data_IF_624301148358
#
_entry.id   IF_624301148358
#
_cell.length_a   1.000
_cell.length_b   1.000
_cell.length_c   1.000
_cell.angle_alpha   90.00
_cell.angle_beta   90.00
_cell.angle_gamma   90.00
#
_symmetry.space_group_name_H-M   'P 1'
#
loop_
_entity.id
_entity.type
_entity.pdbx_description
1 polymer ?
#
# COMPACT_ATOMS: atom_id res chain seq x y z
N UNK A 1 17.52 16.35 -10.49
CA UNK A 1 16.29 16.23 -9.37
C UNK A 1 15.87 15.08 -9.71
N UNK A 2 15.77 13.53 -8.70
CA UNK A 2 16.18 12.23 -8.72
C UNK A 2 13.85 12.46 -8.66
N UNK A 3 13.90 10.99 -9.34
CA UNK A 3 12.58 10.71 -9.48
C UNK A 3 12.19 9.16 -8.91
N UNK A 4 11.23 9.05 -8.10
CA UNK A 4 11.39 7.72 -7.45
C UNK A 4 10.50 7.43 -6.15
N UNK A 5 10.79 6.43 -5.53
CA UNK A 5 10.06 5.89 -4.33
C UNK A 5 10.65 6.12 -2.39
N UNK A 6 10.33 6.82 -2.05
CA UNK A 6 10.58 7.41 -0.62
C UNK A 6 10.12 6.47 0.42
N UNK A 7 10.70 6.03 1.05
CA UNK A 7 10.16 5.04 2.15
C UNK A 7 10.55 5.86 3.74
N UNK A 8 8.71 5.60 4.32
CA UNK A 8 9.14 7.20 5.70
C UNK A 8 8.97 6.55 6.37
N UNK A 9 9.32 6.34 7.72
CA UNK A 9 8.67 5.65 9.15
C UNK A 9 7.80 6.78 9.78
N UNK A 10 6.44 6.91 9.46
CA UNK A 10 5.28 7.94 9.77
C UNK A 10 5.43 8.12 11.27
N UNK A 11 5.66 9.10 12.02
CA UNK A 11 5.56 9.02 13.32
C UNK A 11 4.23 9.09 14.02
N UNK A 12 3.53 8.69 14.73
CA UNK A 12 2.01 8.93 15.23
C UNK A 12 2.19 10.19 15.42
N UNK A 13 0.92 10.90 15.65
CA UNK A 13 0.38 12.71 15.38
C UNK A 13 -0.01 13.25 14.09
N UNK A 14 0.99 13.06 13.03
CA UNK A 14 0.77 13.72 11.66
C UNK A 14 0.12 13.16 10.83
N UNK A 15 -0.77 13.79 10.00
CA UNK A 15 -1.63 13.00 8.83
C UNK A 15 -0.47 12.39 7.99
N UNK A 16 -1.18 11.89 6.94
CA UNK A 16 -0.48 11.34 6.04
C UNK A 16 0.67 12.63 5.20
N UNK A 17 -0.47 13.09 5.01
CA UNK A 17 -0.82 14.56 4.21
C UNK A 17 0.69 15.70 4.81
N UNK A 18 0.59 15.64 6.13
CA UNK A 18 1.67 16.70 6.48
C UNK A 18 3.04 15.87 6.30
N UNK A 19 3.38 14.26 6.25
CA UNK A 19 4.07 13.57 5.83
C UNK A 19 4.40 14.58 4.21
N UNK A 20 3.49 14.27 3.72
CA UNK A 20 4.27 14.42 2.09
C UNK A 20 4.52 15.63 2.13
N UNK A 21 3.71 17.35 2.82
CA UNK A 21 4.37 18.44 2.79
C UNK A 21 5.76 18.74 3.06
N UNK A 22 6.11 17.79 4.17
CA UNK A 22 7.49 18.33 5.02
C UNK A 22 8.43 17.72 4.24
N UNK A 23 8.22 16.24 3.15
CA UNK A 23 9.25 15.84 2.03
C UNK A 23 9.59 16.86 1.26
N UNK A 24 8.02 17.54 0.66
CA UNK A 24 8.12 18.63 -0.53
C UNK A 24 8.83 19.29 -0.09
N UNK A 25 8.72 20.09 1.14
CA UNK A 25 9.36 21.46 1.63
C UNK A 25 11.19 21.52 1.55
N UNK A 26 11.61 19.84 2.24
CA UNK A 26 13.00 19.80 2.19
C UNK A 26 13.62 19.00 0.99
N UNK A 27 12.89 18.35 -0.14
CA UNK A 27 13.29 18.30 -1.09
C UNK A 27 13.26 19.61 -2.07
N UNK A 28 12.08 20.53 -1.99
CA UNK A 28 12.04 21.68 -2.77
C UNK A 28 11.46 21.06 -4.32
N UNK A 29 10.63 20.49 -4.41
CA UNK A 29 10.06 19.22 -5.14
C UNK A 29 8.58 20.09 -5.18
N UNK A 30 7.81 19.88 -6.61
CA UNK A 30 5.95 20.27 -6.81
C UNK A 30 5.59 19.15 -6.02
N UNK A 31 6.06 18.21 -6.63
CA UNK A 31 4.86 16.61 -7.22
C UNK A 31 5.54 15.68 -6.13
N UNK A 32 5.20 15.09 -5.02
CA UNK A 32 4.94 14.44 -3.84
C UNK A 32 3.36 13.81 -3.59
N UNK A 33 3.70 12.95 -3.33
CA UNK A 33 2.10 12.10 -2.83
C UNK A 33 2.38 10.76 -2.66
N UNK A 34 1.44 9.95 -2.03
CA UNK A 34 1.51 8.74 -1.19
C UNK A 34 1.00 7.94 -1.61
N UNK A 35 1.47 6.18 -1.26
CA UNK A 35 0.61 5.18 -1.86
C UNK A 35 0.24 4.34 0.09
N UNK A 36 -1.43 4.52 -0.23
CA UNK A 36 -2.02 4.21 1.08
C UNK A 36 -1.89 4.97 2.41
N UNK A 37 -2.68 5.20 3.07
CA UNK A 37 -2.86 6.50 3.83
C UNK A 37 -2.93 5.73 5.09
N UNK A 38 -2.26 6.55 6.08
CA UNK A 38 -2.06 5.66 7.79
C UNK A 38 -3.06 7.14 8.29
N UNK A 39 -3.39 7.02 9.17
CA UNK A 39 -3.75 7.20 10.19
C UNK A 39 -3.35 8.17 11.07
N UNK A 40 -3.82 9.05 11.93
CA UNK A 40 -2.82 10.13 12.53
C UNK A 40 -2.17 9.27 13.49
N UNK A 41 -2.95 8.74 14.47
CA UNK A 41 -2.91 7.85 15.48
C UNK A 41 -1.73 6.70 15.08
N UNK A 42 -2.13 6.19 14.31
CA UNK A 42 -0.99 5.16 13.74
C UNK A 42 -0.16 5.62 12.93
N UNK A 43 1.52 4.55 13.50
CA UNK A 43 2.65 4.75 13.11
C UNK A 43 2.75 4.16 11.70
N UNK A 44 4.38 3.91 11.61
CA UNK A 44 4.74 3.24 10.33
C UNK A 44 4.97 3.47 9.21
N UNK A 45 5.19 2.31 8.01
CA UNK A 45 5.65 2.60 6.76
C UNK A 45 4.63 3.53 5.68
N UNK A 46 5.00 4.90 5.45
CA UNK A 46 4.24 5.31 4.80
C UNK A 46 5.14 5.69 2.83
N UNK A 47 4.54 4.73 1.95
CA UNK A 47 5.46 5.42 0.57
C UNK A 47 5.12 6.39 0.06
N UNK A 48 6.18 7.00 -0.75
CA UNK A 48 5.74 8.07 -0.89
C UNK A 48 6.47 8.46 -2.14
N UNK A 49 5.79 8.86 -3.33
CA UNK A 49 6.47 8.85 -4.61
C UNK A 49 6.84 10.82 -4.90
N UNK A 50 8.33 10.55 -5.32
CA UNK A 50 8.93 11.42 -5.67
C UNK A 50 8.27 11.72 -7.32
N UNK A 51 8.19 13.12 -7.65
CA UNK A 51 8.02 13.59 -9.14
C UNK A 51 7.52 12.38 -10.13
N UNK A 52 8.05 11.39 -10.99
CA UNK A 52 7.69 10.54 -11.44
C UNK A 52 7.58 9.41 -11.21
N UNK A 53 7.69 9.49 -9.72
CA UNK A 53 7.12 8.35 -8.61
C UNK A 53 6.07 8.80 -8.45
N UNK A 54 5.44 9.18 -8.33
CA UNK A 54 3.77 9.82 -7.87
C UNK A 54 2.90 8.64 -9.38
N UNK A 55 3.14 8.39 -10.74
CA UNK A 55 2.80 7.64 -11.31
C UNK A 55 2.81 6.03 -10.59
N UNK A 56 3.69 5.44 -10.55
CA UNK A 56 3.78 4.52 -10.04
C UNK A 56 3.09 4.11 -8.53
N UNK A 57 2.43 4.96 -7.67
CA UNK A 57 2.21 4.75 -6.42
C UNK A 57 1.05 4.11 -6.64
N UNK A 58 -0.16 3.72 -7.79
CA UNK A 58 -0.82 2.68 -7.91
C UNK A 58 -0.43 1.35 -7.46
N UNK A 59 0.49 0.82 -7.97
CA UNK A 59 0.98 -0.85 -8.21
C UNK A 59 0.74 -0.70 -6.49
N UNK A 60 1.45 0.30 -5.40
CA UNK A 60 1.67 -0.61 -4.19
C UNK A 60 0.02 -0.16 -3.33
N UNK A 61 -0.82 0.47 -3.86
CA UNK A 61 -2.02 0.62 -3.14
C UNK A 61 -2.87 -0.49 -3.13
N UNK A 62 -2.69 -1.63 -4.11
CA UNK A 62 -3.21 -2.81 -4.37
C UNK A 62 -2.58 -4.03 -3.58
N UNK A 63 -1.22 -3.62 -3.15
CA UNK A 63 -0.38 -4.74 -2.64
C UNK A 63 -1.21 -5.17 -0.93
N UNK A 64 -0.63 -6.28 -0.66
CA UNK A 64 -1.01 -6.58 1.17
C UNK A 64 -0.31 -5.96 1.67
N UNK A 65 -0.75 -5.88 3.30
CA UNK A 65 0.33 -4.28 4.07
C UNK A 65 0.40 -5.68 5.38
N UNK A 66 1.08 -5.47 6.21
CA UNK A 66 1.41 -6.12 7.33
C UNK A 66 1.30 -4.93 7.94
N UNK A 67 0.90 -5.21 9.70
CA UNK A 67 0.17 -4.34 10.62
C UNK A 67 0.06 -5.30 12.12
N UNK A 68 1.06 -4.37 12.58
CA UNK A 68 0.96 -4.81 14.48
C UNK A 68 0.05 -3.77 15.14
N UNK A 69 -1.37 -4.16 15.85
CA UNK A 69 -2.05 -3.57 16.39
C UNK A 69 -1.77 -4.05 18.14
N UNK A 70 -2.25 -2.58 18.72
CA UNK A 70 -2.45 -3.39 20.54
C UNK A 70 -3.79 -2.84 20.44
N UNK A 71 -4.93 -3.33 20.97
CA UNK A 71 -6.53 -3.46 21.12
C UNK A 71 -6.88 -3.12 23.01
N UNK A 72 -7.62 -2.75 23.21
CA UNK A 72 -8.19 -3.04 24.75
C UNK A 72 -9.43 -3.50 23.95
N UNK A 73 -9.86 -4.74 25.36
CA UNK A 73 -10.88 -5.04 24.48
C UNK A 73 -12.19 -4.53 26.37
N UNK A 74 -13.76 -4.41 26.12
CA UNK A 74 -14.54 -3.86 26.85
C UNK A 74 -14.66 -1.94 26.67
N UNK A 75 -13.90 -1.88 25.95
CA UNK A 75 -14.01 -0.49 25.06
C UNK A 75 -14.77 0.56 23.87
N UNK A 76 -15.52 0.62 23.97
CA UNK A 76 -16.03 1.60 22.49
C UNK A 76 -16.16 2.47 22.58
N UNK A 77 -15.07 3.76 21.27
CA UNK A 77 -15.01 4.97 21.18
C UNK A 77 -15.86 5.26 19.80
N UNK A 78 -15.95 6.56 19.39
CA UNK A 78 -16.75 6.76 18.13
C UNK A 78 -15.74 6.76 16.65
N UNK A 79 -14.57 6.65 17.24
CA UNK A 79 -13.80 6.08 15.67
C UNK A 79 -12.45 5.14 15.47
N UNK A 80 -13.33 4.17 16.77
CA UNK A 80 -12.80 3.03 16.87
C UNK A 80 -11.45 2.88 17.09
N UNK A 81 -11.05 4.51 17.77
CA UNK A 81 -9.25 3.98 18.16
C UNK A 81 -9.13 5.10 19.51
N UNK A 82 -8.07 5.23 20.11
CA UNK A 82 -8.07 5.61 21.55
C UNK A 82 -8.18 7.25 21.25
N UNK A 83 -8.11 7.74 20.22
CA UNK A 83 -8.60 9.41 19.90
C UNK A 83 -10.12 9.51 19.78
N UNK A 84 -11.12 8.90 19.86
CA UNK A 84 -12.52 9.02 19.94
C UNK A 84 -12.98 9.15 21.00
N UNK A 85 -14.21 10.07 21.29
CA UNK A 85 -15.06 9.97 22.48
C UNK A 85 -15.15 8.45 22.98
N UNK A 86 -15.37 8.28 24.25
CA UNK A 86 -15.54 7.10 24.39
C UNK A 86 -17.44 6.62 24.18
N UNK A 87 -17.41 6.04 24.00
CA UNK A 87 -19.28 5.73 23.65
C UNK A 87 -19.51 4.61 25.20
N UNK A 88 -18.94 3.38 24.76
CA UNK A 88 -19.31 2.58 26.15
C UNK A 88 -18.33 1.74 26.72
N UNK A 89 -18.26 1.79 27.75
CA UNK A 89 -17.20 0.80 28.58
C UNK A 89 -18.05 -0.08 29.05
N UNK A 90 -17.79 -1.23 29.19
CA UNK A 90 -17.86 -2.79 29.75
C UNK A 90 -16.92 -3.54 29.83
N UNK A 91 -17.65 -4.45 31.17
CA UNK A 91 -16.60 -5.54 31.83
C UNK A 91 -16.73 -6.60 30.61
N UNK A 92 -15.61 -7.09 30.69
CA UNK A 92 -14.92 -8.32 29.55
C UNK A 92 -14.00 -9.22 30.56
N UNK A 93 -14.77 -10.35 31.04
CA UNK A 93 -14.39 -11.55 31.14
C UNK A 93 -14.53 -12.73 30.29
N UNK A 94 -13.49 -12.75 29.40
CA UNK A 94 -12.96 -13.69 28.67
C UNK A 94 -11.55 -14.28 28.82
N UNK A 95 -11.57 -15.92 28.33
CA UNK A 95 -10.70 -16.29 28.34
C UNK A 95 -9.44 -16.60 27.83
N UNK A 96 -8.14 -16.69 27.60
CA UNK A 96 -7.37 -16.72 26.28
C UNK A 96 -7.84 -17.47 25.17
N UNK A 97 -8.30 -18.65 25.28
CA UNK A 97 -9.08 -19.53 24.57
C UNK A 97 -10.37 -18.77 23.38
N UNK A 98 -10.84 -18.62 24.28
CA UNK A 98 -11.74 -17.25 23.61
C UNK A 98 -11.52 -16.14 22.52
N UNK A 99 -10.27 -15.25 23.13
CA UNK A 99 -9.59 -14.62 22.26
C UNK A 99 -8.90 -15.23 21.13
N UNK A 100 -8.08 -16.07 21.24
CA UNK A 100 -7.31 -17.47 20.37
C UNK A 100 -8.56 -17.34 19.13
N UNK A 101 -9.73 -18.08 19.50
CA UNK A 101 -10.70 -18.63 18.63
C UNK A 101 -11.29 -17.23 17.84
N UNK A 102 -11.93 -16.35 18.69
CA UNK A 102 -11.68 -15.30 17.99
C UNK A 102 -11.15 -14.16 16.75
N UNK A 103 -10.05 -14.43 16.80
CA UNK A 103 -9.24 -13.89 16.00
C UNK A 103 -9.09 -14.77 15.44
N UNK A 104 -8.99 -16.30 15.32
CA UNK A 104 -8.76 -17.12 13.90
C UNK A 104 -9.78 -17.10 13.41
N UNK A 105 -11.24 -16.45 13.74
CA UNK A 105 -12.49 -16.79 12.98
C UNK A 105 -12.52 -16.14 11.97
N UNK A 106 -11.64 -14.82 11.98
CA UNK A 106 -11.85 -13.45 11.01
C UNK A 106 -10.29 -13.81 9.99
N UNK A 107 -9.52 -15.28 9.91
CA UNK A 107 -8.88 -15.71 9.02
C UNK A 107 -9.41 -15.93 7.60
N UNK A 108 -9.01 -15.68 6.47
CA UNK A 108 -9.83 -15.90 5.45
C UNK A 108 -10.40 -14.49 5.01
N UNK A 109 -11.87 -14.47 4.13
CA UNK A 109 -12.57 -13.57 3.45
C UNK A 109 -13.98 -13.15 4.61
N UNK A 110 -13.87 -12.24 4.77
CA UNK A 110 -15.52 -11.45 5.30
C UNK A 110 -15.54 -9.88 4.84
N UNK A 111 -16.85 -9.58 4.86
CA UNK A 111 -17.58 -8.33 4.24
C UNK A 111 -17.62 -7.27 5.93
N UNK A 112 -16.49 -6.49 5.26
CA UNK A 112 -15.92 -5.54 7.06
C UNK A 112 -16.54 -4.60 6.11
N UNK A 113 -17.52 -3.80 7.68
CA UNK A 113 -18.13 -2.28 7.45
C UNK A 113 -16.77 -1.30 7.50
N UNK A 114 -17.08 -0.37 6.68
CA UNK A 114 -15.65 0.63 7.04
C UNK A 114 -16.20 1.61 8.04
N UNK A 115 -15.43 1.79 8.77
CA UNK A 115 -15.81 2.63 10.26
C UNK A 115 -15.87 4.55 9.27
N UNK A 116 -16.46 4.62 10.17
CA UNK A 116 -17.47 6.19 9.51
C UNK A 116 -16.58 7.14 9.85
N UNK A 117 -15.20 7.14 10.20
CA UNK A 117 -14.12 8.17 10.16
C UNK A 117 -13.21 7.45 9.09
N UNK A 118 -13.28 7.72 8.22
CA UNK A 118 -12.51 7.05 6.64
C UNK A 118 -12.35 7.61 5.17
N UNK A 119 -11.27 7.65 4.70
CA UNK A 119 -10.84 8.46 3.84
C UNK A 119 -11.84 8.36 2.39
N UNK A 120 -12.86 7.22 2.74
CA UNK A 120 -14.31 6.99 1.47
C UNK A 120 -14.78 8.17 1.52
N UNK A 121 -14.95 8.18 0.07
CA UNK A 121 -15.87 9.52 -0.42
C UNK A 121 -17.58 9.07 -0.63
N UNK A 122 -18.23 9.70 -0.15
CA UNK A 122 -19.82 9.22 -0.61
C UNK A 122 -20.36 10.80 -0.90
N UNK A 123 -21.18 10.96 -2.10
CA UNK A 123 -21.63 11.75 -2.95
C UNK A 123 -20.23 12.73 -3.17
N UNK A 124 -18.95 12.46 -3.15
CA UNK A 124 -17.88 13.35 -3.66
C UNK A 124 -17.16 13.61 -2.70
N UNK A 125 -18.03 13.97 -1.09
CA UNK A 125 -17.44 13.95 0.19
C UNK A 125 -16.66 13.06 0.94
N UNK A 126 -15.33 13.38 1.83
CA UNK A 126 -14.83 12.33 2.12
C UNK A 126 -15.63 11.85 3.85
N UNK A 127 -16.03 10.47 4.14
CA UNK A 127 -16.89 10.37 5.39
C UNK A 127 -16.23 10.86 6.32
N UNK A 128 -15.07 10.99 6.82
CA UNK A 128 -14.41 11.71 7.75
C UNK A 128 -14.36 13.06 8.34
N UNK A 129 -15.29 13.63 6.85
CA UNK A 129 -15.40 15.03 6.67
C UNK A 129 -16.91 14.87 7.30
N UNK A 130 -17.78 14.51 6.73
CA UNK A 130 -18.99 14.30 7.04
C UNK A 130 -19.08 13.67 8.65
N UNK A 131 -18.47 12.95 9.20
CA UNK A 131 -18.50 12.38 10.51
C UNK A 131 -18.32 13.71 11.79
N UNK A 132 -17.40 14.30 10.99
CA UNK A 132 -17.09 15.60 11.95
C UNK A 132 -17.95 16.79 11.91
N UNK A 133 -18.99 16.56 11.17
CA UNK A 133 -20.67 17.40 10.74
C UNK A 133 -21.62 16.77 11.47
N UNK A 134 -21.56 15.45 12.14
CA UNK A 134 -22.44 14.70 12.83
C UNK A 134 -22.92 13.71 11.95
N UNK A 135 -22.46 13.69 10.70
CA UNK A 135 -23.28 13.20 9.60
C UNK A 135 -23.02 11.69 9.81
N UNK A 136 -23.22 10.48 10.05
CA UNK A 136 -22.56 9.02 10.04
C UNK A 136 -23.32 8.49 8.82
N UNK A 137 -22.66 8.21 7.96
CA UNK A 137 -22.97 7.56 6.63
C UNK A 137 -22.44 6.14 7.01
N UNK A 138 -23.19 4.86 6.86
CA UNK A 138 -23.29 3.72 6.84
C UNK A 138 -22.65 3.55 5.43
N UNK A 139 -21.69 2.96 4.79
CA UNK A 139 -21.27 2.28 3.42
C UNK A 139 -21.59 0.64 3.73
N UNK A 140 -21.62 0.43 2.67
CA UNK A 140 -22.02 -1.05 2.37
C UNK A 140 -20.90 -1.54 3.04
N UNK A 141 -20.49 -2.93 3.04
CA UNK A 141 -19.32 -3.93 3.51
C UNK A 141 -18.63 -3.85 2.17
N UNK A 142 -17.30 -4.23 2.12
CA UNK A 142 -16.65 -4.60 1.45
C UNK A 142 -15.67 -5.82 1.69
N UNK A 143 -16.10 -6.55 0.72
CA UNK A 143 -14.95 -7.74 0.69
C UNK A 143 -13.76 -7.62 1.02
N UNK A 144 -12.78 -8.26 2.08
CA UNK A 144 -11.21 -8.10 2.78
C UNK A 144 -11.04 -9.48 2.99
N UNK A 145 -9.51 -9.82 2.93
CA UNK A 145 -9.03 -11.21 2.79
C UNK A 145 -7.91 -11.26 4.56
N UNK A 146 -8.11 -11.30 5.09
CA UNK A 146 -7.11 -11.67 6.46
C UNK A 146 -6.29 -12.45 6.05
N UNK A 147 -5.16 -12.39 5.41
CA UNK A 147 -4.28 -13.89 5.12
C UNK A 147 -3.62 -14.48 6.13
N UNK A 148 -3.12 -13.99 7.31
CA UNK A 148 -3.10 -14.28 8.47
C UNK A 148 -3.44 -13.19 10.04
N UNK A 149 -3.17 -13.92 10.71
CA UNK A 149 -3.33 -13.42 12.10
C UNK A 149 -2.58 -14.14 13.30
N UNK A 150 -1.74 -13.18 14.30
CA UNK A 150 -0.75 -13.61 15.46
C UNK A 150 -1.31 -12.82 16.34
N UNK A 151 -1.39 -13.57 17.96
CA UNK A 151 -1.33 -12.91 18.79
C UNK A 151 0.25 -12.77 19.10
N UNK A 152 0.76 -12.01 19.97
CA UNK A 152 1.92 -11.67 20.39
C UNK A 152 1.69 -11.73 21.57
N UNK A 153 0.90 -11.18 22.43
CA UNK A 153 0.93 -11.28 23.69
C UNK A 153 -0.62 -10.71 24.46
N UNK A 154 -0.79 -11.04 25.16
CA UNK A 154 -2.61 -10.89 26.15
C UNK A 154 -2.47 -10.84 27.30
N UNK A 155 -2.84 -9.11 27.84
CA UNK A 155 -2.79 -9.13 29.54
C UNK A 155 -4.57 -8.72 29.67
N UNK A 156 -4.62 -10.09 30.32
CA UNK A 156 -5.87 -9.99 30.88
C UNK A 156 -6.44 -9.40 31.97
N UNK A 157 -5.58 -8.52 32.91
CA UNK A 157 -5.72 -7.75 33.98
C UNK A 157 -6.12 -5.73 33.27
N UNK A 158 -5.16 -5.78 32.39
CA UNK A 158 -5.19 -4.12 31.59
C UNK A 158 -6.12 -4.57 30.02
N UNK A 159 -7.01 -5.90 30.03
CA UNK A 159 -7.57 -6.27 28.92
C UNK A 159 -7.26 -5.41 27.31
N UNK A 160 -5.85 -6.30 27.09
CA UNK A 160 -4.95 -6.11 26.32
C UNK A 160 -4.52 -7.08 25.29
N UNK A 161 -4.70 -6.93 24.08
CA UNK A 161 -4.38 -8.00 23.48
C UNK A 161 -3.17 -6.80 22.32
N UNK A 162 -2.12 -7.38 22.27
CA UNK A 162 -0.81 -7.19 20.80
C UNK A 162 -1.26 -8.19 19.87
N UNK A 163 -0.99 -8.11 18.29
CA UNK A 163 -1.23 -9.01 17.48
C UNK A 163 -0.76 -8.30 16.07
N UNK A 164 -0.45 -8.95 15.55
CA UNK A 164 0.13 -8.50 13.92
C UNK A 164 -0.49 -9.50 13.11
N UNK A 165 -1.07 -8.51 11.68
CA UNK A 165 -1.64 -9.29 10.91
C UNK A 165 -1.44 -8.70 9.55
N UNK A 166 -1.53 -9.60 8.01
CA UNK A 166 -1.39 -9.41 6.89
C UNK A 166 -2.60 -9.24 6.11
N UNK A 167 -3.33 -8.45 5.59
CA UNK A 167 -4.34 -7.75 5.17
C UNK A 167 -4.26 -7.40 3.92
N UNK A 168 -5.61 -7.95 3.08
CA UNK A 168 -5.53 -7.25 1.65
C UNK A 168 -5.98 -5.56 1.75
N UNK A 169 -5.77 -5.05 0.77
CA UNK A 169 -5.90 -3.54 0.53
C UNK A 169 -7.29 -3.09 0.71
N UNK A 170 -7.41 -1.94 1.34
CA UNK A 170 -8.64 -1.62 1.52
C UNK A 170 -9.45 -2.28 3.38
N UNK A 171 -8.36 -2.85 3.93
CA UNK A 171 -8.94 -3.51 4.97
C UNK A 171 -8.40 -2.48 6.01
N UNK A 172 -9.78 -2.03 6.87
CA UNK A 172 -9.40 -1.16 8.48
C UNK A 172 -9.25 -2.18 9.34
N UNK A 173 -7.99 -1.66 10.20
CA UNK A 173 -7.57 -2.70 11.53
C UNK A 173 -8.19 -2.22 12.49
N UNK A 174 -8.92 -0.89 12.24
CA UNK A 174 -10.36 -0.59 13.32
C UNK A 174 -11.15 -1.43 13.34
N UNK A 175 -12.05 -1.20 12.36
CA UNK A 175 -13.21 -2.27 12.06
C UNK A 175 -12.60 -3.69 12.47
N UNK A 176 -11.35 -4.60 12.22
CA UNK A 176 -10.97 -5.48 12.56
C UNK A 176 -11.08 -5.91 14.35
N UNK A 177 -10.44 -5.03 14.91
CA UNK A 177 -10.62 -5.17 16.12
C UNK A 177 -11.46 -5.04 16.82
N UNK A 178 -12.53 -3.91 16.21
CA UNK A 178 -14.12 -4.03 16.85
C UNK A 178 -14.95 -4.89 16.45
N UNK A 179 -14.68 -5.88 15.39
CA UNK A 179 -15.78 -6.71 15.00
C UNK A 179 -14.72 -8.21 15.81
N UNK A 180 -13.67 -8.30 16.49
CA UNK A 180 -13.11 -9.15 17.21
C UNK A 180 -14.12 -8.67 18.67
N UNK A 181 -13.90 -7.86 18.74
CA UNK A 181 -14.12 -7.00 20.18
C UNK A 181 -16.06 -7.74 20.27
N UNK A 182 -16.61 -7.40 19.11
CA UNK A 182 -18.34 -7.93 18.68
C UNK A 182 -18.57 -9.07 19.02
N UNK A 183 -17.50 -10.08 18.52
CA UNK A 183 -17.22 -11.74 18.71
C UNK A 183 -17.33 -11.98 20.11
N UNK A 184 -16.41 -11.16 20.59
CA UNK A 184 -16.12 -11.54 22.04
C UNK A 184 -17.09 -10.87 23.28
N UNK A 185 -18.42 -10.43 22.47
CA UNK A 185 -19.80 -9.60 23.22
C UNK A 185 -19.04 -8.27 24.42
N UNK A 186 -17.79 -7.72 23.90
CA UNK A 186 -17.39 -6.79 24.90
C UNK A 186 -17.10 -5.28 24.40
N UNK A 187 -16.94 -5.35 22.64
CA UNK A 187 -16.31 -4.53 22.09
C UNK A 187 -15.03 -4.00 22.40
N UNK A 188 -14.20 -3.52 21.76
CA UNK A 188 -12.92 -3.20 21.45
C UNK A 188 -12.53 -2.39 20.85
N UNK A 189 -11.57 -1.21 20.90
CA UNK A 189 -10.91 0.26 20.79
C UNK A 189 -9.55 -0.43 20.59
N UNK A 190 -9.07 0.27 18.97
CA UNK A 190 -7.43 0.37 18.90
C UNK A 190 -6.59 1.26 19.48
N UNK A 191 -5.93 0.41 20.28
CA UNK A 191 -4.77 1.68 21.07
C UNK A 191 -3.84 2.44 20.14
N UNK A 192 -3.11 1.05 19.72
CA UNK A 192 -2.17 1.38 18.75
C UNK A 192 -1.84 0.74 17.65
N UNK A 193 -0.83 1.45 16.22
CA UNK A 193 -1.33 0.51 15.15
C UNK A 193 0.01 1.69 14.75
N UNK A 194 0.78 -0.15 14.22
CA UNK A 194 2.24 0.52 13.22
C UNK A 194 1.82 -0.44 11.93
N UNK A 195 2.11 0.48 10.68
CA UNK A 195 2.06 -0.23 9.85
C UNK A 195 3.56 -0.90 9.40
N UNK A 196 4.10 -2.41 9.65
CA UNK A 196 5.30 -2.63 9.25
C UNK A 196 5.70 -2.75 7.78
N UNK A 197 4.74 -3.41 7.00
CA UNK A 197 5.02 -3.27 5.03
C UNK A 197 4.04 -3.25 4.73
N UNK A 198 4.40 -3.56 3.03
CA UNK A 198 3.52 -3.00 2.08
C UNK A 198 4.32 -4.17 0.95
N UNK A 199 3.96 -4.94 0.54
CA UNK A 199 4.44 -5.80 -0.22
C UNK A 199 5.72 -6.24 0.07
N UNK A 200 6.72 -6.24 -0.56
CA UNK A 200 8.43 -6.41 -0.29
C UNK A 200 8.84 -5.29 0.30
N UNK A 201 8.55 -3.86 0.38
CA UNK A 201 8.73 -2.95 1.34
C UNK A 201 8.39 -3.09 2.52
N UNK A 202 9.48 -2.94 3.64
CA UNK A 202 9.62 -2.96 5.45
C UNK A 202 9.80 -1.62 5.65
N UNK A 203 9.04 -1.50 6.96
CA UNK A 203 9.57 -0.05 8.08
C UNK A 203 11.20 -0.14 8.27
N UNK A 204 11.85 -1.11 8.44
CA UNK A 204 12.94 -1.58 8.66
C UNK A 204 14.06 -0.61 7.55
N UNK A 205 13.72 -0.29 6.69
CA UNK A 205 14.17 0.19 4.95
C UNK A 205 13.59 1.53 5.27
N UNK A 206 12.84 2.19 6.37
CA UNK A 206 12.22 3.32 5.85
C UNK A 206 12.79 4.41 6.77
N UNK A 207 13.20 5.47 6.71
CA UNK A 207 13.73 6.95 6.77
C UNK A 207 12.71 7.84 8.00
N UNK A 208 13.00 7.94 8.89
CA UNK A 208 12.83 9.20 9.41
C UNK A 208 12.46 10.51 9.40
N UNK A 209 11.88 11.31 8.54
CA UNK A 209 11.83 12.53 7.75
C UNK A 209 12.52 13.35 8.95
N UNK A 210 11.83 13.44 10.04
CA UNK A 210 11.79 14.58 11.14
C UNK A 210 13.45 14.56 11.72
N UNK A 211 14.34 13.43 11.66
CA UNK A 211 15.82 13.64 12.03
C UNK A 211 16.43 13.34 10.80
N UNK A 212 16.26 13.33 9.42
CA UNK A 212 17.10 13.44 8.41
C UNK A 212 17.06 14.86 7.94
N UNK A 213 18.63 15.40 7.88
CA UNK A 213 19.21 16.23 6.98
C UNK A 213 18.19 16.36 5.94
N UNK A 214 17.65 17.25 4.89
CA UNK A 214 17.51 17.87 3.39
C UNK A 214 18.20 17.39 2.36
N UNK A 215 19.45 17.34 2.54
CA UNK A 215 20.72 16.76 1.79
C UNK A 215 20.98 15.39 1.76
N UNK A 216 20.92 14.77 2.78
CA UNK A 216 20.27 13.20 2.92
C UNK A 216 19.17 12.84 2.28
N UNK A 217 18.32 13.11 2.05
CA UNK A 217 16.76 12.50 1.25
C UNK A 217 16.94 11.93 -0.17
N UNK A 218 17.57 12.82 -1.01
CA UNK A 218 17.81 12.46 -2.02
C UNK A 218 18.48 11.13 -2.25
N UNK A 219 19.24 10.50 -1.60
CA UNK A 219 20.11 9.68 -1.32
C UNK A 219 19.36 8.23 -1.06
N UNK A 220 17.88 8.13 -0.45
CA UNK A 220 17.37 7.35 0.26
C UNK A 220 15.90 7.05 -0.87
N UNK A 221 16.50 8.31 -1.96
CA UNK A 221 14.92 7.64 -3.30
C UNK A 221 15.64 6.68 -4.02
N UNK A 222 14.04 5.50 -4.07
CA UNK A 222 14.27 4.03 -4.86
C UNK A 222 14.42 4.56 -5.80
N UNK A 223 15.11 4.10 -6.72
CA UNK A 223 14.69 3.88 -8.42
C UNK A 223 13.34 3.73 -9.06
N UNK A 224 12.96 4.35 -10.00
CA UNK A 224 11.29 3.56 -10.51
C UNK A 224 11.61 2.38 -10.90
N UNK A 225 13.21 1.58 -11.27
CA UNK A 225 12.83 0.35 -12.16
C UNK A 225 13.20 -0.50 -10.37
N UNK A 226 14.05 -0.26 -9.17
CA UNK A 226 14.30 -0.51 -8.38
C UNK A 226 12.87 -1.31 -7.88
N UNK A 227 11.97 -0.01 -7.56
CA UNK A 227 11.17 -0.44 -6.96
C UNK A 227 9.63 -0.87 -6.87
N UNK A 228 9.61 -0.93 -9.05
CA UNK A 228 9.34 -2.23 -8.99
C UNK A 228 9.67 -3.51 -9.51
N UNK A 229 11.08 -3.90 -8.68
CA UNK A 229 11.40 -5.25 -9.13
C UNK A 229 10.75 -6.36 -9.52
N UNK A 230 9.78 -6.78 -8.58
CA UNK A 230 9.27 -7.69 -8.70
C UNK A 230 8.13 -7.91 -9.63
N UNK A 231 7.97 -6.81 -10.73
CA UNK A 231 7.79 -6.97 -12.07
C UNK A 231 8.44 -7.49 -12.82
N UNK A 232 8.37 -8.70 -13.34
CA UNK A 232 9.35 -9.12 -14.74
C UNK A 232 9.56 -7.82 -15.77
N UNK A 233 10.65 -8.21 -16.12
CA UNK A 233 11.26 -7.08 -17.27
C UNK A 233 11.40 -7.58 -18.98
N UNK A 234 10.95 -6.61 -19.67
CA UNK A 234 11.39 -6.87 -21.01
C UNK A 234 12.24 -5.88 -21.47
N UNK A 235 13.63 -6.51 -21.82
CA UNK A 235 14.81 -5.54 -22.49
C UNK A 235 14.73 -5.13 -23.67
N UNK A 236 14.56 -4.17 -24.27
CA UNK A 236 13.71 -3.77 -25.18
C UNK A 236 15.11 -3.32 -25.97
N UNK A 237 15.22 -3.29 -27.42
CA UNK A 237 16.50 -2.48 -28.37
C UNK A 237 16.85 -0.85 -27.89
N UNK A 238 18.24 -0.24 -28.19
CA UNK A 238 17.88 1.01 -27.84
C UNK A 238 17.11 2.09 -28.89
N UNK A 239 17.16 1.79 -30.12
CA UNK A 239 15.96 1.88 -31.06
C UNK A 239 13.96 2.26 -31.09
N UNK A 240 13.78 0.95 -30.65
CA UNK A 240 12.44 0.34 -29.80
C UNK A 240 12.63 1.85 -28.10
N UNK A 241 13.66 1.44 -27.59
CA UNK A 241 13.52 2.74 -26.26
C UNK A 241 13.23 3.77 -26.49
N UNK A 242 13.80 4.40 -27.55
CA UNK A 242 13.04 5.90 -27.82
C UNK A 242 11.85 6.23 -28.26
N UNK A 243 11.36 5.14 -29.63
CA UNK A 243 9.84 4.98 -29.65
C UNK A 243 8.86 4.91 -28.36
N UNK A 244 8.83 3.39 -27.59
CA UNK A 244 8.57 3.77 -26.44
C UNK A 244 8.29 4.83 -25.51
N UNK A 245 9.52 5.56 -25.05
CA UNK A 245 9.22 6.88 -24.53
C UNK A 245 8.27 7.75 -25.13
N UNK A 246 8.09 7.51 -26.58
CA UNK A 246 6.96 8.64 -27.62
C UNK A 246 5.72 7.49 -27.84
N UNK A 247 5.58 6.56 -27.01
CA UNK A 247 4.61 6.18 -26.76
C UNK A 247 3.98 4.50 -28.03
N UNK A 248 5.18 4.00 -28.08
CA UNK A 248 5.38 3.30 -29.26
C UNK A 248 4.98 2.20 -28.58
N UNK A 249 4.25 0.60 -29.19
CA UNK A 249 4.07 -0.16 -28.66
C UNK A 249 5.56 -1.42 -28.82
N UNK A 250 5.63 -2.41 -28.04
CA UNK A 250 6.66 -3.05 -28.46
C UNK A 250 6.63 -4.28 -28.95
N UNK A 251 6.73 -4.67 -29.49
CA UNK A 251 6.72 -5.69 -31.04
C UNK A 251 7.86 -6.86 -30.64
N UNK A 252 8.09 -8.37 -31.22
CA UNK A 252 8.49 -9.29 -30.99
C UNK A 252 9.97 -8.80 -31.58
N UNK A 253 10.53 -8.06 -32.56
CA UNK A 253 11.13 -7.68 -33.17
C UNK A 253 11.86 -6.69 -32.06
N UNK A 254 11.41 -5.90 -31.51
CA UNK A 254 12.23 -5.08 -30.62
C UNK A 254 12.93 -5.59 -29.03
N UNK A 255 12.39 -6.58 -29.00
CA UNK A 255 12.85 -7.55 -27.70
C UNK A 255 14.14 -7.98 -28.03
N UNK A 256 15.06 -7.48 -26.61
CA UNK A 256 16.69 -8.15 -27.03
C UNK A 256 16.00 -9.94 -25.77
N UNK A 257 15.74 -9.29 -24.50
CA UNK A 257 15.95 -10.04 -23.65
C UNK A 257 14.38 -10.14 -23.10
N UNK A 258 14.32 -11.39 -21.79
CA UNK A 258 13.18 -11.24 -21.21
C UNK A 258 13.56 -11.65 -20.10
N UNK A 259 14.00 -10.75 -18.23
CA UNK A 259 14.23 -11.15 -17.52
C UNK A 259 13.60 -12.05 -16.72
N UNK A 260 12.35 -12.53 -16.86
CA UNK A 260 11.18 -13.33 -15.63
C UNK A 260 10.48 -13.80 -16.63
N UNK A 261 10.03 -15.27 -16.69
CA UNK A 261 8.71 -15.79 -16.60
C UNK A 261 7.83 -14.87 -16.81
N UNK A 262 6.27 -14.74 -17.38
CA UNK A 262 5.50 -13.88 -17.24
C UNK A 262 4.18 -14.65 -17.97
N UNK A 263 2.89 -14.49 -17.60
CA UNK A 263 1.71 -14.90 -18.24
C UNK A 263 1.44 -13.29 -19.25
N UNK A 264 0.18 -14.43 -20.10
CA UNK A 264 -0.58 -13.59 -20.56
C UNK A 264 -1.31 -12.42 -19.69
N UNK A 265 -1.64 -10.94 -20.07
CA UNK A 265 -1.78 -9.71 -18.95
C UNK A 265 -1.48 -9.94 -17.80
N UNK A 266 0.30 -10.30 -17.68
CA UNK A 266 1.08 -9.90 -16.36
C UNK A 266 1.53 -8.34 -16.44
N UNK A 267 1.25 -7.64 -15.75
CA UNK A 267 2.22 -6.18 -15.46
C UNK A 267 3.46 -6.65 -15.88
N UNK A 268 4.35 -5.64 -16.58
CA UNK A 268 5.68 -6.04 -16.98
C UNK A 268 6.45 -4.16 -17.13
N UNK A 269 7.98 -4.99 -16.37
CA UNK A 269 8.28 -3.22 -16.84
C UNK A 269 9.00 -3.03 -18.40
N UNK A 270 9.33 -2.37 -18.85
CA UNK A 270 10.19 -1.97 -20.28
C UNK A 270 11.36 -1.35 -19.42
N UNK A 271 12.63 -1.87 -19.85
CA UNK A 271 13.84 -1.47 -19.62
C UNK A 271 14.47 -1.54 -21.26
N UNK A 272 15.25 -1.18 -21.23
CA UNK A 272 16.52 -0.54 -21.77
C UNK A 272 17.73 -1.58 -21.63
N UNK A 273 18.67 -2.01 -22.87
CA UNK A 273 20.06 -2.52 -22.43
C UNK A 273 20.96 -2.03 -21.41
N UNK A 274 20.80 -1.17 -20.78
CA UNK A 274 21.39 -0.13 -20.11
C UNK A 274 20.82 -0.29 -18.22
N UNK A 275 19.59 -0.97 -18.64
CA UNK A 275 18.64 -1.05 -17.28
C UNK A 275 17.91 -0.13 -17.03
N UNK A 276 17.72 0.91 -17.78
CA UNK A 276 17.43 1.96 -17.39
C UNK A 276 15.30 1.94 -18.05
N UNK A 277 14.79 2.21 -16.70
CA UNK A 277 13.00 2.14 -16.70
C UNK A 277 12.57 2.93 -17.57
N UNK A 278 11.81 2.78 -18.41
CA UNK A 278 10.87 3.29 -19.86
C UNK A 278 9.55 3.23 -19.42
N UNK A 279 8.93 2.02 -19.04
CA UNK A 279 7.75 1.82 -19.22
C UNK A 279 7.04 0.50 -18.11
N UNK A 280 5.98 0.94 -17.40
CA UNK A 280 4.74 -0.49 -17.32
C UNK A 280 3.93 -0.39 -18.84
N UNK A 281 3.70 -1.95 -18.87
CA UNK A 281 3.22 -2.23 -19.88
C UNK A 281 2.18 -3.70 -19.45
N UNK A 282 1.44 -4.05 -19.88
CA UNK A 282 0.83 -5.74 -20.17
C UNK A 282 1.43 -6.20 -20.45
N UNK A 283 1.72 -7.52 -21.01
CA UNK A 283 2.60 -8.73 -21.49
C UNK A 283 1.44 -9.05 -22.42
N UNK A 284 1.11 -9.67 -23.83
CA UNK A 284 0.25 -10.02 -24.71
C UNK A 284 0.28 -11.60 -24.87
N UNK A 285 1.28 -11.66 -24.89
CA UNK A 285 1.94 -13.15 -24.87
C UNK A 285 2.39 -13.54 -23.80
N UNK A 286 3.05 -14.92 -23.41
CA UNK A 286 3.67 -15.50 -21.96
C UNK A 286 5.24 -15.34 -22.81
N UNK A 287 5.50 -15.27 -22.03
CA UNK A 287 6.97 -14.89 -21.73
C UNK A 287 7.68 -16.09 -22.73
N UNK A 288 7.63 -17.45 -22.72
CA UNK A 288 8.24 -18.83 -23.58
C UNK A 288 7.99 -18.82 -25.04
N UNK A 289 6.78 -17.81 -24.87
CA UNK A 289 6.50 -17.84 -27.03
C UNK A 289 7.08 -16.99 -27.39
N UNK A 290 7.60 -15.81 -26.76
CA UNK A 290 8.53 -14.71 -27.35
C UNK A 290 9.20 -15.55 -28.20
N UNK A 291 10.42 -16.44 -27.84
CA UNK A 291 11.21 -16.95 -28.50
C UNK A 291 10.52 -17.55 -29.61
N UNK A 292 9.58 -18.52 -29.69
CA UNK A 292 8.88 -18.63 -30.98
C UNK A 292 8.53 -17.96 -31.99
N UNK A 293 7.81 -16.84 -31.86
CA UNK A 293 7.55 -15.91 -32.93
C UNK A 293 8.40 -15.14 -33.44
N UNK A 294 10.11 -15.59 -32.61
CA UNK A 294 10.84 -14.81 -33.10
C UNK A 294 11.36 -15.55 -34.43
N UNK A 295 11.65 -17.28 -34.11
CA UNK A 295 11.64 -18.32 -34.97
C UNK A 295 10.71 -17.92 -35.75
N UNK A 296 9.98 -17.83 -35.77
CA UNK A 296 8.79 -17.69 -37.05
C UNK A 296 8.51 -16.29 -37.85
N UNK A 297 9.75 -15.43 -37.65
CA UNK A 297 10.04 -14.31 -38.36
C UNK A 297 8.15 -13.68 -38.32
N UNK A 298 7.75 -13.68 -36.87
CA UNK A 298 5.91 -12.57 -36.82
C UNK A 298 6.71 -11.28 -36.20
N UNK A 299 6.17 -10.78 -36.81
CA UNK A 299 5.94 -9.10 -35.64
C UNK A 299 4.70 -8.90 -34.79
N UNK A 300 4.69 -9.90 -34.22
CA UNK A 300 3.69 -9.90 -32.90
C UNK A 300 3.62 -8.75 -32.08
N UNK A 301 2.72 -8.16 -31.74
CA UNK A 301 2.60 -7.12 -30.36
C UNK A 301 3.13 -8.03 -29.31
N UNK A 302 4.23 -7.82 -28.42
CA UNK A 302 4.81 -8.37 -27.35
C UNK A 302 4.09 -7.87 -25.98
N UNK A 303 3.83 -6.61 -26.15
CA UNK A 303 3.43 -5.61 -24.70
C UNK A 303 2.81 -4.78 -25.25
N UNK A 304 1.73 -3.97 -24.62
CA UNK A 304 0.65 -2.91 -24.54
C UNK A 304 1.40 -2.07 -23.34
N UNK A 305 1.49 -1.15 -23.93
CA UNK A 305 2.36 0.23 -22.47
C UNK A 305 0.84 0.53 -22.15
N UNK A 306 1.08 0.80 -20.79
CA UNK A 306 0.22 1.36 -20.21
C UNK A 306 0.14 2.48 -19.54
N UNK A 307 2.07 3.36 -19.00
CA UNK A 307 2.82 4.37 -18.54
C UNK A 307 4.22 4.12 -19.13
N UNK A 308 4.08 5.45 -19.54
CA UNK A 308 5.52 5.79 -20.46
C UNK A 308 6.12 7.07 -18.90
N UNK A 309 7.87 6.52 -19.21
CA UNK A 309 8.44 7.68 -18.34
C UNK A 309 9.48 8.39 -18.74
N UNK A 310 9.04 9.01 -20.00
CA UNK A 310 10.21 9.63 -20.62
C UNK A 310 9.87 10.85 -20.13
N UNK A 311 11.47 11.79 -20.11
CA UNK A 311 11.56 13.51 -19.92
C UNK A 311 10.07 14.04 -20.10
N UNK A 312 10.23 14.86 -19.08
CA UNK A 312 9.04 15.77 -19.55
C UNK A 312 8.94 16.88 -20.68
N UNK A 313 8.81 16.74 -21.59
CA UNK A 313 8.92 18.14 -22.94
C UNK A 313 8.34 19.30 -22.09
N UNK A 314 9.78 20.02 -21.55
CA UNK A 314 9.42 21.33 -21.05
C UNK A 314 8.56 22.40 -21.93
#
# INVERSE_FOLDING_TARGET
MRSGILLVNKRSGPTSHDVVDSVRKKLGVRKVGHAGTLDPFAKGLLILGINKGTRILEYFKDMYKTYRGKMKLGLITETFDITGEVREERECNVSLEDIEEAFQSFVGEYDQVPPAYSARRYKGERLYELARKGVIIRLPPKRVKINWIRILDVNLDEKTVLFETEVSPGTYIRSLAMDVGYKLGCGAVLLELERLRIGHFSVEESIDIESMPAEQLERHIIPLNEALKDLPAIVVTKSCGDKVLNGSQVYVDDVVEVSDDFEKGALVRIIDEKGRFLAVATAERKSGFIRTLKRLGRHDRIAKLRKVFGEERG
#
